data_IF_686434980932
#
_entry.id   IF_686434980932
#
_cell.length_a   1.000
_cell.length_b   1.000
_cell.length_c   1.000
_cell.angle_alpha   90.00
_cell.angle_beta   90.00
_cell.angle_gamma   90.00
#
_symmetry.space_group_name_H-M   'P 1'
#
loop_
_entity.id
_entity.type
_entity.pdbx_description
1 polymer ?
#
# COMPACT_ATOMS: atom_id res chain seq x y z
N UNK A 1 0.74 26.32 -21.21
CA UNK A 1 0.64 25.00 -19.46
C UNK A 1 0.12 24.03 -19.95
N UNK A 2 0.94 22.77 -19.47
CA UNK A 2 0.60 21.36 -19.75
C UNK A 2 -0.61 21.31 -18.85
N UNK A 3 -1.79 20.94 -18.98
CA UNK A 3 -2.56 20.24 -17.80
C UNK A 3 -2.11 18.95 -17.83
N UNK A 4 -1.84 18.79 -16.24
CA UNK A 4 -1.16 17.23 -15.53
C UNK A 4 -2.61 16.77 -15.82
N UNK A 5 -1.97 15.78 -15.78
CA UNK A 5 -3.19 14.40 -15.27
C UNK A 5 -3.36 13.96 -14.21
N UNK A 6 -4.41 13.59 -13.82
CA UNK A 6 -4.95 13.54 -12.85
C UNK A 6 -3.53 12.16 -11.85
N UNK A 7 -3.46 11.22 -12.50
CA UNK A 7 -2.04 10.46 -12.19
C UNK A 7 -1.33 11.15 -11.58
N UNK A 8 -0.64 12.17 -12.30
CA UNK A 8 0.33 12.83 -12.15
C UNK A 8 0.72 14.03 -11.15
N UNK A 9 -0.71 14.25 -10.54
CA UNK A 9 -1.00 15.26 -9.43
C UNK A 9 -0.89 14.39 -8.83
N UNK A 10 -1.25 13.40 -8.08
CA UNK A 10 -1.47 12.17 -7.14
C UNK A 10 0.13 11.62 -6.58
N UNK A 11 0.72 11.53 -8.00
CA UNK A 11 2.49 11.31 -7.98
C UNK A 11 3.08 12.44 -7.37
N UNK A 12 2.73 13.07 -7.49
CA UNK A 12 3.38 14.97 -6.78
C UNK A 12 2.87 14.98 -5.67
N UNK A 13 1.38 14.95 -5.37
CA UNK A 13 1.28 14.69 -3.92
C UNK A 13 2.06 13.73 -3.02
N UNK A 14 2.30 12.54 -3.48
CA UNK A 14 3.08 11.38 -2.63
C UNK A 14 4.41 11.95 -3.01
N UNK A 15 4.99 12.68 -4.09
CA UNK A 15 6.62 13.26 -3.59
C UNK A 15 6.39 14.23 -2.78
N UNK A 16 5.59 15.49 -2.27
CA UNK A 16 5.17 15.69 -1.45
C UNK A 16 4.74 15.36 0.11
N UNK A 17 4.19 13.93 0.50
CA UNK A 17 4.63 13.16 1.76
C UNK A 17 6.06 12.94 1.95
N UNK A 18 6.68 12.34 0.80
CA UNK A 18 7.54 11.63 1.09
C UNK A 18 9.02 12.47 1.78
N UNK A 19 8.66 13.95 1.16
CA UNK A 19 9.79 15.35 1.63
C UNK A 19 9.59 15.78 2.67
N UNK A 20 8.36 15.97 3.25
CA UNK A 20 7.88 16.89 4.52
C UNK A 20 7.90 15.52 5.57
N UNK A 21 7.76 13.88 5.26
CA UNK A 21 7.65 12.83 5.59
C UNK A 21 6.28 12.85 7.22
N UNK A 22 5.23 13.35 6.38
CA UNK A 22 3.78 13.31 7.26
C UNK A 22 3.16 13.83 5.90
N UNK A 23 1.57 13.21 6.76
CA UNK A 23 -0.07 13.44 5.70
C UNK A 23 -0.15 15.41 5.78
N UNK A 24 0.81 15.96 6.30
CA UNK A 24 0.19 17.36 6.36
C UNK A 24 0.65 18.26 4.73
N UNK A 25 -0.08 17.31 3.49
CA UNK A 25 -0.03 17.94 2.76
C UNK A 25 -1.05 19.23 2.36
N UNK A 26 -0.19 20.50 1.79
CA UNK A 26 -1.16 21.36 1.26
C UNK A 26 -1.65 21.59 -0.24
N UNK A 27 -3.04 22.17 -0.28
CA UNK A 27 -2.84 22.30 -2.00
C UNK A 27 -1.57 23.19 -2.13
N UNK A 28 -1.11 23.92 -1.84
CA UNK A 28 -0.04 25.53 -2.43
C UNK A 28 1.00 24.06 -2.72
N UNK A 29 1.52 23.39 -1.95
CA UNK A 29 2.42 22.34 -1.88
C UNK A 29 2.76 21.49 -3.36
N UNK A 30 1.12 20.63 -3.49
CA UNK A 30 0.73 19.69 -4.18
C UNK A 30 0.81 20.59 -5.54
N UNK A 31 0.07 21.92 -6.02
CA UNK A 31 -0.24 22.42 -6.82
C UNK A 31 1.19 23.15 -7.53
N UNK A 32 2.00 23.47 -6.63
CA UNK A 32 3.76 23.39 -7.03
C UNK A 32 4.54 22.33 -7.36
N UNK A 33 4.58 21.36 -6.54
CA UNK A 33 4.92 20.35 -6.85
C UNK A 33 4.50 19.48 -8.41
N UNK A 34 3.32 19.93 -8.66
CA UNK A 34 2.44 19.13 -9.75
C UNK A 34 2.48 20.22 -11.05
N UNK A 35 3.12 21.46 -10.72
CA UNK A 35 3.33 22.43 -11.79
C UNK A 35 1.98 23.05 -12.05
N UNK A 36 1.03 23.14 -10.93
CA UNK A 36 -0.16 24.08 -11.61
C UNK A 36 -0.66 24.91 -10.41
N UNK A 37 -2.00 25.70 -10.79
CA UNK A 37 -2.18 26.77 -9.93
C UNK A 37 -2.68 26.03 -8.38
N UNK A 38 -3.22 26.83 -7.48
CA UNK A 38 -4.22 26.20 -6.76
C UNK A 38 -5.57 26.03 -7.29
N UNK A 39 -6.06 26.83 -7.73
CA UNK A 39 -7.31 26.59 -8.19
C UNK A 39 -7.10 25.69 -9.37
N UNK A 40 -6.55 25.00 -10.37
CA UNK A 40 -6.09 23.98 -11.07
C UNK A 40 -6.53 23.36 -9.94
N UNK A 41 -5.93 22.67 -9.34
CA UNK A 41 -5.54 21.58 -8.27
C UNK A 41 -7.38 21.34 -7.93
N UNK A 42 -7.66 22.70 -7.25
CA UNK A 42 -8.72 22.23 -6.67
C UNK A 42 -9.86 22.26 -7.49
N UNK A 43 -9.86 22.29 -9.00
CA UNK A 43 -10.84 21.95 -9.96
C UNK A 43 -10.38 20.30 -9.98
N UNK A 44 -9.65 19.78 -9.99
CA UNK A 44 -9.37 18.38 -9.69
C UNK A 44 -9.73 17.48 -8.25
N UNK A 45 -9.87 18.20 -7.49
CA UNK A 45 -9.61 17.81 -5.76
C UNK A 45 -10.64 18.95 -5.07
N UNK A 46 -12.12 18.77 -5.41
CA UNK A 46 -12.63 20.01 -4.54
C UNK A 46 -12.25 20.24 -3.05
N UNK A 47 -11.90 19.38 -2.63
CA UNK A 47 -11.67 18.98 -1.21
C UNK A 47 -10.29 18.80 -0.18
N UNK A 48 -9.31 18.74 0.32
CA UNK A 48 -8.59 18.24 1.25
C UNK A 48 -8.73 16.80 1.26
N UNK A 49 -9.87 16.05 1.40
CA UNK A 49 -10.33 14.90 1.92
C UNK A 49 -10.39 14.02 0.60
N UNK A 50 -11.26 15.03 -0.12
CA UNK A 50 -11.20 14.25 -2.00
C UNK A 50 -9.96 14.52 -2.60
N UNK A 51 -8.64 14.87 -1.77
CA UNK A 51 -7.52 14.84 -2.80
C UNK A 51 -7.01 13.56 -2.10
N UNK A 52 -6.92 13.70 0.08
CA UNK A 52 -6.19 12.49 0.30
C UNK A 52 -7.26 11.10 -0.32
N UNK A 53 -8.28 10.83 -0.25
CA UNK A 53 -8.65 9.66 -0.69
C UNK A 53 -8.37 9.22 -1.71
N UNK A 54 -7.48 10.34 -2.93
CA UNK A 54 -7.23 9.90 -4.30
C UNK A 54 -6.00 9.15 -4.09
N UNK A 55 -5.34 9.94 -3.42
CA UNK A 55 -3.59 9.90 -2.80
C UNK A 55 -3.84 7.95 -2.44
N UNK A 56 -4.43 7.66 -1.37
CA UNK A 56 -4.50 6.91 -0.90
C UNK A 56 -5.14 5.77 -1.91
N UNK A 57 -6.60 6.13 -2.76
CA UNK A 57 -6.74 4.76 -3.97
C UNK A 57 -5.90 4.92 -4.30
N UNK A 58 -4.50 6.08 -5.39
CA UNK A 58 -3.64 5.71 -5.87
C UNK A 58 -2.19 4.94 -5.41
N UNK A 59 -1.92 4.65 -4.28
CA UNK A 59 -1.13 3.82 -3.55
C UNK A 59 -1.75 2.61 -3.74
N UNK A 60 -3.02 2.18 -3.24
CA UNK A 60 -3.33 1.10 -3.31
C UNK A 60 -3.51 0.41 -4.71
N UNK A 61 -3.79 1.44 -5.98
CA UNK A 61 -3.78 0.71 -7.15
C UNK A 61 -2.22 0.50 -7.77
N UNK A 62 -1.53 0.65 -7.34
CA UNK A 62 -0.19 0.55 -7.55
C UNK A 62 0.39 -0.61 -7.10
N UNK A 63 0.18 -1.00 -5.40
CA UNK A 63 0.42 -1.81 -4.98
C UNK A 63 -0.85 -3.17 -5.57
N UNK A 64 -2.15 -3.03 -6.08
CA UNK A 64 -2.58 -4.03 -6.52
C UNK A 64 -2.20 -4.43 -8.11
N UNK A 65 -1.18 -3.69 -8.74
CA UNK A 65 -0.79 -3.54 -10.14
C UNK A 65 0.34 -4.85 -9.97
N UNK A 66 1.55 -4.96 -8.41
CA UNK A 66 2.57 -5.05 -8.26
C UNK A 66 2.17 -6.80 -7.58
N UNK A 67 1.12 -6.89 -7.05
CA UNK A 67 0.51 -7.91 -6.46
C UNK A 67 0.39 -8.67 -7.76
N UNK A 68 -0.73 -8.39 -8.05
CA UNK A 68 -1.06 -8.62 -10.00
C UNK A 68 -0.39 -9.15 -10.50
N UNK A 69 1.00 -8.30 -10.57
CA UNK A 69 2.23 -9.56 -11.71
C UNK A 69 2.88 -10.47 -10.93
N UNK A 70 2.91 -9.99 -9.16
CA UNK A 70 3.51 -11.62 -8.68
C UNK A 70 2.53 -12.79 -8.53
N UNK A 71 1.16 -12.78 -8.29
CA UNK A 71 0.11 -13.80 -8.40
C UNK A 71 0.06 -14.12 -9.84
N UNK A 72 0.26 -13.49 -10.51
CA UNK A 72 -0.08 -14.26 -12.29
C UNK A 72 -1.17 -14.85 -12.08
N UNK A 73 -2.44 -14.91 -11.74
CA UNK A 73 -3.69 -15.42 -12.28
C UNK A 73 -4.56 -14.34 -11.86
N UNK A 74 -5.52 -14.53 -12.72
CA UNK A 74 -6.43 -13.27 -11.87
C UNK A 74 -6.98 -13.33 -10.41
N UNK A 75 -7.12 -12.47 -9.68
CA UNK A 75 -7.16 -12.64 -8.29
C UNK A 75 -8.59 -13.42 -7.81
N UNK A 76 -9.91 -13.62 -8.86
CA UNK A 76 -10.60 -14.34 -8.68
C UNK A 76 -10.49 -15.57 -8.35
N UNK A 77 -9.55 -16.12 -9.75
CA UNK A 77 -9.66 -17.77 -9.81
C UNK A 77 -8.59 -18.13 -8.72
N UNK A 78 -7.73 -17.16 -7.89
CA UNK A 78 -6.79 -17.84 -6.49
C UNK A 78 -7.22 -17.40 -5.55
N UNK A 79 -6.74 -18.60 -4.88
CA UNK A 79 -7.02 -19.09 -3.46
C UNK A 79 -6.51 -17.82 -2.25
N UNK A 80 -6.54 -18.03 -1.19
CA UNK A 80 -6.16 -16.76 -0.19
C UNK A 80 -4.45 -17.42 -0.36
N UNK A 81 -4.03 -18.75 0.12
CA UNK A 81 -2.86 -18.72 0.40
C UNK A 81 -1.92 -18.11 -0.56
N UNK A 82 -2.43 -18.45 -2.51
CA UNK A 82 -1.44 -17.75 -3.56
C UNK A 82 -1.60 -16.07 -2.98
N UNK A 83 -2.84 -15.10 -2.43
CA UNK A 83 -2.71 -14.15 -2.06
C UNK A 83 -1.49 -13.70 -1.07
N UNK A 84 -1.32 -14.60 0.12
CA UNK A 84 -0.61 -14.14 0.58
C UNK A 84 0.61 -14.66 0.24
N UNK A 85 0.87 -15.45 -0.15
CA UNK A 85 2.34 -15.97 -0.87
C UNK A 85 3.01 -14.54 -1.74
N UNK A 86 1.57 -13.87 -2.84
CA UNK A 86 2.04 -13.31 -3.52
C UNK A 86 2.25 -11.70 -2.35
N UNK A 87 2.19 -11.22 -1.38
CA UNK A 87 1.64 -10.10 -0.50
C UNK A 87 2.96 -10.60 0.25
N UNK A 88 3.67 -12.15 0.53
CA UNK A 88 5.01 -12.47 1.40
C UNK A 88 5.69 -11.68 0.54
N UNK A 89 5.89 -12.06 -0.85
CA UNK A 89 7.01 -11.57 -1.76
C UNK A 89 7.06 -9.86 -2.07
N UNK A 90 5.64 -9.25 -2.47
CA UNK A 90 5.85 -8.00 -1.95
C UNK A 90 6.43 -7.09 -0.97
N UNK A 91 6.54 -7.83 -0.02
CA UNK A 91 6.84 -7.21 1.15
C UNK A 91 7.82 -7.20 1.55
N UNK A 92 8.78 -8.42 0.84
CA UNK A 92 10.35 -8.84 0.76
C UNK A 92 11.02 -8.40 -0.25
N UNK A 93 10.60 -7.59 -1.53
CA UNK A 93 11.27 -6.56 -2.45
C UNK A 93 11.42 -5.36 -2.00
N UNK A 94 10.58 -5.02 -0.83
CA UNK A 94 11.23 -3.59 -0.07
C UNK A 94 10.29 -2.28 -1.59
N UNK A 95 9.69 -2.59 -2.04
CA UNK A 95 9.06 -1.42 -2.56
C UNK A 95 8.27 -0.25 -2.01
N UNK A 96 8.04 -0.20 -0.69
CA UNK A 96 6.81 0.53 -0.24
C UNK A 96 7.97 1.95 0.66
N UNK A 97 7.56 2.88 -0.14
CA UNK A 97 7.85 4.13 0.81
C UNK A 97 7.68 4.51 1.84
N UNK A 98 8.15 5.33 2.62
CA UNK A 98 7.81 6.46 4.02
C UNK A 98 6.70 6.82 3.59
N UNK A 99 6.60 7.80 2.18
CA UNK A 99 5.16 8.40 1.99
C UNK A 99 4.02 7.63 1.97
N UNK A 100 4.19 6.16 1.13
CA UNK A 100 3.02 5.27 1.26
C UNK A 100 2.58 4.81 3.02
N UNK A 101 3.48 4.35 3.41
CA UNK A 101 3.70 4.45 4.91
C UNK A 101 2.59 5.79 5.80
N UNK A 102 3.26 6.68 5.42
CA UNK A 102 2.01 7.99 5.79
C UNK A 102 0.55 7.93 5.35
N UNK A 103 0.79 7.80 4.35
CA UNK A 103 -0.81 7.97 3.53
C UNK A 103 -1.60 6.74 3.92
N UNK A 104 -0.95 5.20 4.22
CA UNK A 104 -1.71 4.48 5.02
C UNK A 104 -2.04 4.71 6.60
N UNK A 105 -1.16 5.10 7.11
CA UNK A 105 -1.03 5.79 8.85
C UNK A 105 -2.01 7.09 8.64
N UNK A 106 -2.51 7.78 8.21
CA UNK A 106 -3.35 9.15 7.35
C UNK A 106 -4.70 8.06 7.49
N UNK A 107 -5.08 7.42 6.61
CA UNK A 107 -6.42 6.69 6.65
C UNK A 107 -6.98 5.99 7.72
N UNK A 108 -5.77 4.93 8.97
CA UNK A 108 -5.90 4.25 9.51
C UNK A 108 -6.25 5.78 10.85
N UNK A 109 -5.88 6.68 10.87
CA UNK A 109 -6.06 7.61 11.56
C UNK A 109 -7.52 8.30 11.41
N UNK A 110 -7.99 8.76 10.24
CA UNK A 110 -9.10 9.08 10.01
C UNK A 110 -10.39 8.14 9.54
N UNK A 111 -11.51 7.88 9.98
CA UNK A 111 -12.06 6.87 9.76
C UNK A 111 -12.66 7.54 8.29
N UNK A 112 -12.77 8.59 8.20
CA UNK A 112 -13.36 8.82 6.80
C UNK A 112 -12.69 8.67 5.42
N UNK A 113 -11.32 8.47 6.15
CA UNK A 113 -10.22 7.94 4.81
C UNK A 113 -10.39 6.40 4.72
N UNK A 114 -10.68 5.60 5.58
CA UNK A 114 -10.19 4.08 5.63
C UNK A 114 -11.09 3.41 4.58
N UNK A 115 -11.97 4.09 4.04
CA UNK A 115 -13.05 2.88 3.81
C UNK A 115 -12.22 2.14 2.14
N UNK A 116 -11.18 2.69 1.54
CA UNK A 116 -10.55 2.27 0.14
C UNK A 116 -9.62 0.97 0.67
N UNK A 117 -8.94 1.36 2.01
CA UNK A 117 -8.14 0.38 2.45
C UNK A 117 -8.85 -0.87 2.94
N UNK A 118 -10.13 -0.78 3.26
CA UNK A 118 -10.85 -1.82 4.17
C UNK A 118 -11.53 -2.54 2.54
N UNK A 119 -11.86 -1.98 1.52
CA UNK A 119 -12.19 -2.67 0.64
C UNK A 119 -10.76 -3.28 -0.39
N UNK A 120 -10.07 -2.67 0.01
CA UNK A 120 -8.60 -3.66 -0.21
C UNK A 120 -8.24 -4.22 -0.07
N UNK A 121 -8.47 -4.84 1.76
CA UNK A 121 -7.82 -6.16 2.47
C UNK A 121 -9.01 -6.77 2.51
N UNK A 122 -10.42 -6.51 2.73
CA UNK A 122 -11.22 -7.44 2.10
C UNK A 122 -11.06 -8.08 0.91
N UNK A 123 -10.89 -7.57 -0.17
CA UNK A 123 -10.78 -8.11 -1.45
C UNK A 123 -9.50 -9.16 -1.27
N UNK A 124 -8.40 -8.57 -1.42
CA UNK A 124 -7.31 -9.38 -1.41
C UNK A 124 -7.30 -10.50 -0.05
N UNK A 125 -7.70 -9.98 0.90
CA UNK A 125 -6.96 -11.12 2.26
C UNK A 125 -8.28 -11.15 2.96
N UNK A 126 -9.63 -10.95 2.44
CA UNK A 126 -10.60 -11.21 3.44
C UNK A 126 -11.14 -12.67 3.71
N UNK A 127 -10.10 -12.72 5.33
CA UNK A 127 -10.07 -13.95 5.79
C UNK A 127 -11.59 -14.15 6.77
N UNK A 128 -12.00 -14.81 6.07
CA UNK A 128 -13.54 -15.22 6.17
C UNK A 128 -13.91 -16.27 7.43
N UNK A 129 -14.80 -16.52 8.00
CA UNK A 129 -15.58 -17.18 8.85
C UNK A 129 -15.86 -18.72 8.10
N UNK A 130 -14.98 -19.77 9.05
CA UNK A 130 -15.75 -21.16 8.62
C UNK A 130 -14.53 -22.04 7.88
N UNK A 131 -12.97 -21.60 7.70
CA UNK A 131 -12.07 -22.50 7.57
C UNK A 131 -11.16 -21.87 8.38
N UNK A 132 -10.37 -22.67 9.20
CA UNK A 132 -9.13 -22.10 9.77
C UNK A 132 -7.96 -21.47 8.83
N UNK A 133 -8.12 -20.41 8.71
CA UNK A 133 -7.10 -19.11 8.38
C UNK A 133 -5.99 -18.30 8.87
N UNK A 134 -6.05 -19.31 10.40
CA UNK A 134 -4.96 -18.72 11.47
C UNK A 134 -3.77 -18.74 10.91
N UNK A 135 -2.99 -19.71 10.15
CA UNK A 135 -2.06 -20.13 9.63
C UNK A 135 -1.45 -19.01 8.63
N UNK A 136 -2.47 -18.65 7.59
CA UNK A 136 -2.09 -17.58 6.45
C UNK A 136 -2.13 -16.43 7.32
N UNK A 137 -3.27 -15.97 8.22
CA UNK A 137 -3.03 -14.83 8.83
C UNK A 137 -1.74 -14.44 9.46
N UNK A 138 -1.08 -15.14 10.07
CA UNK A 138 0.19 -15.09 10.63
C UNK A 138 1.01 -15.21 10.16
N UNK A 139 1.30 -15.32 8.87
CA UNK A 139 2.16 -15.28 7.90
C UNK A 139 1.86 -13.92 7.45
N UNK A 140 0.79 -13.58 7.12
CA UNK A 140 0.25 -11.85 6.73
C UNK A 140 0.36 -11.01 7.80
N UNK A 141 0.87 -11.16 8.81
CA UNK A 141 0.75 -10.33 10.11
C UNK A 141 2.17 -10.29 9.96
N UNK A 142 3.06 -11.31 9.80
CA UNK A 142 4.77 -11.23 10.00
C UNK A 142 4.66 -10.37 8.43
N UNK A 143 4.52 -10.57 7.27
CA UNK A 143 4.87 -10.15 6.47
C UNK A 143 4.78 -8.38 6.63
N UNK A 144 3.21 -7.93 6.66
CA UNK A 144 3.17 -6.62 7.19
C UNK A 144 4.34 -5.84 8.43
N UNK A 145 4.69 -6.65 9.20
CA UNK A 145 5.64 -6.49 10.12
C UNK A 145 6.64 -6.19 9.30
N UNK A 146 7.44 -7.12 8.41
CA UNK A 146 8.70 -7.02 7.55
C UNK A 146 8.40 -5.35 7.11
N UNK A 147 7.11 -5.29 5.74
CA UNK A 147 7.15 -4.11 5.41
C UNK A 147 7.26 -3.30 6.08
N UNK A 148 6.49 -2.85 7.34
CA UNK A 148 6.38 -1.39 8.21
C UNK A 148 7.57 -1.18 8.76
N UNK A 149 8.58 -2.18 8.98
CA UNK A 149 9.83 -1.99 9.74
C UNK A 149 11.10 -1.44 8.79
N UNK A 150 10.56 -1.88 7.55
CA UNK A 150 11.75 -0.99 6.65
C UNK A 150 11.28 0.21 5.99
N UNK A 151 9.72 0.59 5.81
CA UNK A 151 8.70 1.97 5.49
C UNK A 151 8.88 2.82 6.26
N UNK A 152 9.22 2.44 7.96
CA UNK A 152 9.36 3.41 8.85
C UNK A 152 11.05 3.27 9.43
N UNK A 153 12.02 2.53 9.07
CA UNK A 153 12.84 2.30 9.19
C UNK A 153 13.53 1.74 10.63
N UNK A 154 12.67 1.15 11.83
CA UNK A 154 12.36 1.17 13.25
C UNK A 154 13.16 0.28 13.39
N UNK A 155 13.31 -0.89 12.07
CA UNK A 155 14.03 -1.96 12.40
C UNK A 155 14.79 -2.17 11.09
N UNK A 156 16.25 -2.17 11.44
CA UNK A 156 17.13 -2.13 10.27
C UNK A 156 17.84 -3.97 9.96
N UNK A 157 17.01 -4.58 8.75
CA UNK A 157 17.05 -6.17 8.65
C UNK A 157 17.99 -5.79 7.06
N UNK A 158 19.37 -6.90 7.26
CA UNK A 158 19.90 -7.14 6.23
C UNK A 158 19.38 -7.47 5.28
N UNK A 159 19.79 -7.96 3.93
CA UNK A 159 19.29 -8.41 2.67
C UNK A 159 19.43 -10.03 2.64
N UNK A 160 20.72 -10.08 3.65
CA UNK A 160 20.20 -12.16 4.00
C UNK A 160 19.54 -12.09 4.85
N UNK A 161 19.68 -11.47 6.21
CA UNK A 161 18.25 -12.03 6.84
C UNK A 161 16.60 -11.64 6.19
N UNK A 162 16.95 -10.37 5.54
CA UNK A 162 15.25 -10.71 4.91
C UNK A 162 15.18 -11.80 4.18
N UNK A 163 15.36 -12.37 3.04
CA UNK A 163 16.03 -12.97 2.29
C UNK A 163 15.60 -14.61 3.01
N UNK A 164 15.89 -14.77 4.41
CA UNK A 164 15.82 -15.79 5.13
C UNK A 164 14.22 -15.75 5.26
N UNK A 165 14.38 -14.54 5.94
CA UNK A 165 12.53 -14.06 6.78
C UNK A 165 11.74 -14.72 5.63
N UNK A 166 11.50 -13.78 4.77
CA UNK A 166 10.60 -14.07 3.10
C UNK A 166 10.72 -15.98 2.58
N UNK A 167 11.65 -16.65 2.70
CA UNK A 167 11.87 -17.68 2.59
C UNK A 167 11.10 -18.75 3.83
N UNK A 168 11.41 -18.36 4.88
CA UNK A 168 10.93 -19.26 5.57
C UNK A 168 9.01 -19.04 6.17
N UNK A 169 8.42 -17.53 5.66
CA UNK A 169 7.21 -17.26 5.46
C UNK A 169 6.56 -18.29 4.69
N UNK A 170 7.54 -18.35 3.04
CA UNK A 170 7.11 -19.01 2.13
C UNK A 170 6.48 -20.19 2.21
N UNK A 171 7.65 -21.35 3.16
CA UNK A 171 7.69 -22.47 4.12
C UNK A 171 6.70 -22.56 4.55
N UNK A 172 6.26 -21.70 5.42
CA UNK A 172 5.20 -21.92 6.62
C UNK A 172 3.84 -22.29 5.88
N UNK A 173 3.46 -21.47 4.18
CA UNK A 173 1.99 -21.53 3.23
C UNK A 173 2.43 -22.59 2.71
N UNK A 174 3.26 -23.34 2.28
CA UNK A 174 3.38 -24.49 1.59
C UNK A 174 2.89 -25.83 3.01
N UNK A 175 3.51 -25.59 4.40
CA UNK A 175 3.00 -26.26 5.28
C UNK A 175 1.41 -26.66 5.33
N UNK A 176 0.60 -25.41 5.04
CA UNK A 176 -0.39 -25.68 5.59
C UNK A 176 -1.65 -26.05 4.29
N UNK A 177 -0.87 -26.08 3.10
CA UNK A 177 -1.63 -26.85 1.97
C UNK A 177 -1.59 -28.28 2.00
N UNK A 178 -1.32 -29.48 3.05
CA UNK A 178 -1.14 -30.66 3.52
C UNK A 178 -2.62 -30.59 4.87
#
# INVERSE_FOLDING_TARGET
MRSSSRPEILDAALRVVDAVGGADITYQSVAQEAGLTKAGLMYHFPTKDALMIAVIEHVIDRWQAELQSVLGVPLLESTLAERVHAFVRFAGEGGVTQGEFVVFSEAVRRPELSAPWLEYLQTWFGFGDGVDTTPLLLVWLAANGLWISEATGILSIGPEQRADLVRRLLGLIEGTAR
#
